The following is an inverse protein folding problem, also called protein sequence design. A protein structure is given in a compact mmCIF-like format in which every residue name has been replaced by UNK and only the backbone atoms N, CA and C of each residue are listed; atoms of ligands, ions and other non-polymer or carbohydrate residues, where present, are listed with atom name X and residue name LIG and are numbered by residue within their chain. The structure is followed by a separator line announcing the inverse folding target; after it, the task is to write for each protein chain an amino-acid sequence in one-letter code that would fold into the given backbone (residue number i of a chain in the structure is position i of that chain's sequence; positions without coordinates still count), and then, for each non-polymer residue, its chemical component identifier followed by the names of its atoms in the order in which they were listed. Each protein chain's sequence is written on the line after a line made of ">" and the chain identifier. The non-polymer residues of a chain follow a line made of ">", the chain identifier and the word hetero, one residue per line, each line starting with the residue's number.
data_IF_815767809243
#
_entry.id   IF_815767809243
#
_cell.length_a   1.000
_cell.length_b   1.000
_cell.length_c   1.000
_cell.angle_alpha   90.00
_cell.angle_beta   90.00
_cell.angle_gamma   90.00
#
_symmetry.space_group_name_H-M   'P 1'
#
loop_
_entity.id
_entity.type
_entity.pdbx_description
1 polymer ?
2 non-polymer ?
3 non-polymer ?
4 non-polymer ?
5 water ?
#
# COMPACT_ATOMS: atom_id res chain seq x y z
N UNK A 4 -6.56 13.62 20.94
CA UNK A 4 -6.20 12.25 21.41
C UNK A 4 -5.02 11.68 20.66
N UNK A 5 -4.33 10.70 21.25
CA UNK A 5 -3.10 10.07 20.69
C UNK A 5 -3.44 9.33 19.39
N UNK A 6 -4.51 8.53 19.39
CA UNK A 6 -4.94 7.72 18.22
C UNK A 6 -5.26 8.64 17.04
N UNK A 7 -6.01 9.71 17.27
CA UNK A 7 -6.35 10.72 16.23
C UNK A 7 -5.06 11.36 15.69
N UNK A 8 -4.13 11.73 16.57
CA UNK A 8 -2.86 12.39 16.16
C UNK A 8 -2.04 11.41 15.32
N UNK A 9 -1.94 10.15 15.75
CA UNK A 9 -1.21 9.12 14.99
C UNK A 9 -1.91 8.88 13.65
N UNK A 10 -3.24 8.89 13.63
CA UNK A 10 -3.99 8.73 12.35
C UNK A 10 -3.79 9.94 11.43
N UNK A 11 -3.57 11.15 11.97
CA UNK A 11 -3.19 12.31 11.12
C UNK A 11 -1.85 12.03 10.45
N UNK A 12 -0.87 11.53 11.18
CA UNK A 12 0.45 11.19 10.61
C UNK A 12 0.25 10.14 9.50
N UNK A 13 -0.57 9.14 9.77
CA UNK A 13 -0.89 8.08 8.78
C UNK A 13 -1.49 8.71 7.52
N UNK A 14 -2.43 9.63 7.69
CA UNK A 14 -3.07 10.29 6.53
C UNK A 14 -2.02 11.09 5.74
N UNK A 15 -1.10 11.76 6.44
CA UNK A 15 0.01 12.49 5.79
C UNK A 15 0.83 11.56 4.93
N UNK A 16 1.22 10.41 5.48
CA UNK A 16 1.98 9.36 4.73
C UNK A 16 1.19 8.97 3.49
N UNK A 17 -0.09 8.64 3.66
CA UNK A 17 -0.97 8.19 2.54
C UNK A 17 -0.97 9.26 1.44
N UNK A 18 -1.17 10.52 1.79
CA UNK A 18 -1.12 11.64 0.83
C UNK A 18 0.23 11.64 0.09
N UNK A 19 1.33 11.47 0.83
CA UNK A 19 2.68 11.45 0.20
C UNK A 19 2.76 10.26 -0.77
N UNK A 20 2.30 9.07 -0.38
CA UNK A 20 2.42 7.88 -1.27
C UNK A 20 1.64 8.12 -2.57
N UNK A 21 0.59 8.94 -2.52
CA UNK A 21 -0.29 9.24 -3.70
C UNK A 21 0.18 10.49 -4.45
N UNK A 22 1.24 11.16 -3.97
CA UNK A 22 1.71 12.46 -4.51
C UNK A 22 2.55 12.26 -5.78
N UNK A 23 2.68 13.32 -6.59
CA UNK A 23 3.39 13.24 -7.89
C UNK A 23 4.87 12.90 -7.65
N UNK A 24 5.43 13.31 -6.51
CA UNK A 24 6.83 13.04 -6.11
C UNK A 24 7.19 11.56 -6.31
N UNK A 25 6.27 10.63 -5.98
CA UNK A 25 6.53 9.17 -5.97
C UNK A 25 5.82 8.45 -7.11
N UNK A 26 5.16 9.16 -8.02
CA UNK A 26 4.26 8.55 -9.03
C UNK A 26 4.99 7.56 -9.92
N UNK A 27 6.28 7.77 -10.20
CA UNK A 27 7.03 6.92 -11.15
C UNK A 27 7.10 5.47 -10.66
N UNK A 28 7.03 5.22 -9.34
CA UNK A 28 7.06 3.87 -8.75
C UNK A 28 5.80 3.56 -7.94
N UNK A 29 4.96 4.55 -7.62
CA UNK A 29 3.74 4.33 -6.79
C UNK A 29 2.56 3.87 -7.67
N UNK A 30 2.60 4.15 -8.97
CA UNK A 30 1.38 4.04 -9.83
C UNK A 30 0.80 2.62 -9.82
N UNK A 31 1.58 1.50 -9.73
CA UNK A 31 0.97 0.18 -9.73
C UNK A 31 0.05 -0.04 -8.52
N UNK A 32 0.24 0.74 -7.45
CA UNK A 32 -0.47 0.56 -6.16
C UNK A 32 -1.67 1.50 -6.03
N UNK A 33 -1.97 2.28 -7.07
CA UNK A 33 -3.03 3.32 -7.01
C UNK A 33 -4.43 2.69 -6.95
N UNK A 34 -4.63 1.58 -7.65
CA UNK A 34 -5.97 0.96 -7.81
C UNK A 34 -5.84 -0.55 -7.60
N UNK A 35 -6.95 -1.25 -7.30
CA UNK A 35 -6.90 -2.71 -7.16
C UNK A 35 -6.26 -3.34 -8.40
N UNK A 36 -5.42 -4.36 -8.19
CA UNK A 36 -4.90 -5.19 -9.29
C UNK A 36 -6.08 -5.68 -10.12
N UNK A 37 -6.07 -5.41 -11.42
CA UNK A 37 -7.09 -5.92 -12.36
C UNK A 37 -6.48 -7.16 -13.02
N UNK A 38 -6.61 -8.31 -12.36
CA UNK A 38 -5.93 -9.56 -12.74
C UNK A 38 -6.34 -9.95 -14.18
N UNK A 39 -7.64 -9.90 -14.47
CA UNK A 39 -8.21 -10.26 -15.80
C UNK A 39 -7.58 -9.37 -16.89
N UNK A 40 -7.52 -8.05 -16.66
CA UNK A 40 -6.97 -7.07 -17.64
C UNK A 40 -5.49 -7.35 -17.90
N UNK A 41 -4.75 -7.80 -16.88
CA UNK A 41 -3.29 -8.07 -16.97
C UNK A 41 -3.02 -9.50 -17.45
N UNK A 42 -4.06 -10.33 -17.59
CA UNK A 42 -3.95 -11.75 -17.99
C UNK A 42 -3.41 -12.63 -16.87
N UNK A 43 -3.49 -12.17 -15.63
CA UNK A 43 -2.91 -12.87 -14.45
C UNK A 43 -4.02 -13.69 -13.79
N UNK A 44 -4.42 -14.79 -14.44
CA UNK A 44 -5.65 -15.55 -14.09
C UNK A 44 -5.43 -16.40 -12.83
N UNK A 45 -4.23 -16.39 -12.25
CA UNK A 45 -3.90 -17.11 -10.99
C UNK A 45 -3.83 -16.12 -9.82
N UNK A 46 -3.97 -14.81 -10.06
CA UNK A 46 -3.72 -13.78 -9.02
C UNK A 46 -4.58 -14.05 -7.78
N UNK A 47 -5.89 -14.27 -7.95
CA UNK A 47 -6.84 -14.38 -6.82
C UNK A 47 -6.78 -15.78 -6.19
N UNK A 48 -6.06 -16.72 -6.78
CA UNK A 48 -5.80 -18.04 -6.15
C UNK A 48 -4.62 -17.89 -5.20
N UNK A 49 -3.69 -16.98 -5.49
CA UNK A 49 -2.43 -16.80 -4.72
C UNK A 49 -2.61 -15.71 -3.67
N UNK A 50 -3.29 -14.62 -4.02
CA UNK A 50 -3.56 -13.45 -3.14
C UNK A 50 -5.00 -13.54 -2.64
N UNK A 51 -5.18 -13.87 -1.36
CA UNK A 51 -6.50 -14.07 -0.71
C UNK A 51 -7.10 -12.72 -0.27
N UNK A 52 -6.24 -11.73 0.04
CA UNK A 52 -6.66 -10.41 0.59
C UNK A 52 -6.02 -9.30 -0.22
N UNK A 53 -6.58 -8.95 -1.40
CA UNK A 53 -6.02 -7.85 -2.20
C UNK A 53 -6.05 -6.53 -1.41
N UNK A 54 -5.07 -5.67 -1.66
CA UNK A 54 -5.05 -4.32 -1.05
C UNK A 54 -4.31 -3.36 -1.98
N UNK A 55 -4.69 -2.09 -1.94
CA UNK A 55 -4.15 -1.05 -2.83
C UNK A 55 -4.43 0.30 -2.15
N UNK A 56 -3.78 1.36 -2.61
CA UNK A 56 -3.85 2.68 -1.95
C UNK A 56 -5.25 3.31 -2.09
N UNK A 57 -6.01 3.03 -3.16
CA UNK A 57 -7.38 3.59 -3.27
C UNK A 57 -8.24 2.99 -2.16
N UNK A 58 -8.06 1.71 -1.85
CA UNK A 58 -8.82 1.03 -0.76
C UNK A 58 -8.39 1.62 0.59
N UNK A 59 -7.09 1.81 0.80
CA UNK A 59 -6.57 2.43 2.06
C UNK A 59 -7.17 3.84 2.18
N UNK A 60 -7.21 4.62 1.09
CA UNK A 60 -7.77 5.99 1.10
C UNK A 60 -9.26 5.95 1.47
N UNK A 61 -10.03 5.05 0.87
CA UNK A 61 -11.48 4.92 1.17
C UNK A 61 -11.65 4.59 2.66
N UNK A 62 -10.85 3.66 3.17
CA UNK A 62 -10.95 3.21 4.59
C UNK A 62 -10.59 4.39 5.50
N UNK A 63 -9.55 5.16 5.17
CA UNK A 63 -9.18 6.36 5.98
C UNK A 63 -10.34 7.36 5.94
N UNK A 64 -10.87 7.64 4.75
CA UNK A 64 -11.97 8.63 4.56
C UNK A 64 -13.21 8.22 5.36
N UNK A 65 -13.48 6.91 5.46
CA UNK A 65 -14.68 6.34 6.13
C UNK A 65 -14.41 6.15 7.64
N UNK A 66 -13.25 6.55 8.14
CA UNK A 66 -12.82 6.40 9.56
C UNK A 66 -12.85 4.91 9.94
N UNK A 67 -12.51 4.04 8.98
CA UNK A 67 -12.46 2.57 9.21
C UNK A 67 -11.29 2.27 10.15
N UNK A 68 -10.12 2.87 9.92
CA UNK A 68 -8.91 2.59 10.73
C UNK A 68 -9.09 3.20 12.13
N UNK A 69 -8.97 2.36 13.17
CA UNK A 69 -9.12 2.84 14.56
C UNK A 69 -7.75 3.28 15.11
N UNK A 70 -6.65 2.85 14.49
CA UNK A 70 -5.30 3.19 14.99
C UNK A 70 -4.28 3.07 13.84
N UNK A 71 -3.06 3.56 14.09
CA UNK A 71 -1.97 3.55 13.10
C UNK A 71 -1.60 2.11 12.72
N UNK A 72 -1.60 1.18 13.69
CA UNK A 72 -1.22 -0.24 13.47
C UNK A 72 -2.13 -0.84 12.39
N UNK A 73 -3.42 -0.52 12.44
CA UNK A 73 -4.41 -1.09 11.50
C UNK A 73 -4.17 -0.54 10.10
N UNK A 74 -3.88 0.76 10.00
CA UNK A 74 -3.50 1.42 8.73
C UNK A 74 -2.24 0.75 8.17
N UNK A 75 -1.20 0.61 9.00
CA UNK A 75 0.12 0.07 8.54
C UNK A 75 -0.06 -1.36 8.06
N UNK A 76 -0.91 -2.14 8.72
CA UNK A 76 -1.15 -3.56 8.35
C UNK A 76 -1.66 -3.62 6.90
N UNK A 77 -2.56 -2.71 6.50
CA UNK A 77 -3.09 -2.72 5.10
C UNK A 77 -1.99 -2.29 4.14
N UNK A 78 -1.22 -1.25 4.47
CA UNK A 78 -0.15 -0.81 3.54
C UNK A 78 0.86 -1.95 3.36
N UNK A 79 1.24 -2.62 4.45
CA UNK A 79 2.22 -3.74 4.37
C UNK A 79 1.60 -4.95 3.65
N UNK A 80 0.30 -5.20 3.85
CA UNK A 80 -0.41 -6.27 3.12
C UNK A 80 -0.28 -6.02 1.60
N UNK A 81 -0.50 -4.78 1.17
CA UNK A 81 -0.37 -4.38 -0.24
C UNK A 81 1.03 -4.75 -0.76
N UNK A 82 2.10 -4.40 -0.04
CA UNK A 82 3.48 -4.74 -0.45
C UNK A 82 3.69 -6.26 -0.42
N UNK A 83 3.24 -6.92 0.64
CA UNK A 83 3.43 -8.39 0.82
C UNK A 83 2.77 -9.15 -0.34
N UNK A 84 1.60 -8.72 -0.79
CA UNK A 84 0.88 -9.35 -1.92
C UNK A 84 1.79 -9.29 -3.15
N UNK A 85 2.42 -8.14 -3.37
CA UNK A 85 3.31 -7.91 -4.53
C UNK A 85 4.50 -8.86 -4.45
N UNK A 86 5.10 -8.98 -3.27
CA UNK A 86 6.29 -9.85 -3.03
C UNK A 86 5.90 -11.32 -3.12
N UNK A 87 4.65 -11.67 -2.77
CA UNK A 87 4.20 -13.09 -2.80
C UNK A 87 3.95 -13.52 -4.25
N UNK A 88 3.31 -12.66 -5.05
CA UNK A 88 2.77 -13.04 -6.38
C UNK A 88 3.89 -13.00 -7.44
N UNK A 89 4.68 -11.93 -7.44
CA UNK A 89 5.60 -11.58 -8.55
C UNK A 89 6.99 -12.14 -8.28
N UNK A 90 7.71 -12.60 -9.33
CA UNK A 90 9.12 -12.94 -9.19
C UNK A 90 9.90 -11.78 -8.58
N UNK A 91 10.89 -12.05 -7.69
CA UNK A 91 11.56 -10.98 -6.94
C UNK A 91 12.40 -10.02 -7.80
N UNK A 92 12.70 -10.40 -9.04
CA UNK A 92 13.53 -9.60 -9.98
C UNK A 92 12.64 -8.79 -10.93
N UNK A 93 11.31 -8.81 -10.75
CA UNK A 93 10.37 -8.09 -11.64
C UNK A 93 10.39 -6.59 -11.32
N UNK A 94 10.19 -5.74 -12.32
CA UNK A 94 10.17 -4.26 -12.17
C UNK A 94 9.14 -3.85 -11.11
N UNK A 95 7.98 -4.50 -11.09
CA UNK A 95 6.89 -4.13 -10.14
C UNK A 95 7.36 -4.35 -8.70
N UNK A 96 8.20 -5.36 -8.46
CA UNK A 96 8.75 -5.62 -7.10
C UNK A 96 9.77 -4.52 -6.76
N UNK A 97 10.57 -4.08 -7.74
CA UNK A 97 11.51 -2.95 -7.54
C UNK A 97 10.73 -1.71 -7.15
N UNK A 98 9.60 -1.46 -7.81
CA UNK A 98 8.71 -0.31 -7.51
C UNK A 98 8.12 -0.46 -6.09
N UNK A 99 7.68 -1.66 -5.72
CA UNK A 99 7.14 -1.95 -4.36
C UNK A 99 8.21 -1.64 -3.30
N UNK A 100 9.42 -2.15 -3.49
CA UNK A 100 10.56 -1.95 -2.54
C UNK A 100 10.77 -0.44 -2.33
N UNK A 101 10.80 0.34 -3.42
CA UNK A 101 11.04 1.81 -3.35
C UNK A 101 9.91 2.49 -2.61
N UNK A 102 8.66 2.18 -2.92
CA UNK A 102 7.52 2.82 -2.21
C UNK A 102 7.51 2.36 -0.75
N UNK A 103 7.86 1.11 -0.47
CA UNK A 103 7.86 0.63 0.93
C UNK A 103 8.97 1.35 1.71
N UNK A 104 10.10 1.67 1.08
CA UNK A 104 11.15 2.47 1.74
C UNK A 104 10.57 3.83 2.16
N UNK A 105 9.84 4.50 1.26
CA UNK A 105 9.20 5.81 1.58
C UNK A 105 8.29 5.61 2.79
N UNK A 106 7.44 4.59 2.73
CA UNK A 106 6.46 4.29 3.78
C UNK A 106 7.16 4.04 5.12
N UNK A 107 8.10 3.07 5.17
CA UNK A 107 8.68 2.59 6.45
C UNK A 107 9.45 3.74 7.12
N UNK A 108 10.19 4.54 6.36
CA UNK A 108 11.01 5.61 6.99
C UNK A 108 10.10 6.69 7.56
N UNK A 109 8.98 7.00 6.90
CA UNK A 109 8.09 8.05 7.44
C UNK A 109 7.20 7.47 8.54
N UNK A 110 6.77 6.22 8.41
CA UNK A 110 5.96 5.56 9.48
C UNK A 110 6.76 5.57 10.78
N UNK A 111 8.09 5.39 10.70
CA UNK A 111 8.98 5.33 11.88
C UNK A 111 8.99 6.67 12.62
N UNK A 112 8.62 7.77 11.96
CA UNK A 112 8.58 9.14 12.53
C UNK A 112 7.24 9.41 13.20
N UNK A 113 6.44 8.36 13.46
CA UNK A 113 5.15 8.41 14.20
C UNK A 113 5.33 9.23 15.48
N UNK A 114 4.45 10.22 15.74
CA UNK A 114 4.46 10.91 17.02
C UNK A 114 4.01 9.97 18.14
N UNK A 115 4.66 10.09 19.31
CA UNK A 115 4.38 9.25 20.51
C UNK A 115 3.10 9.74 21.18
X LIG B 1 12.29 -1.05 4.50
X LIG B 1 11.43 -1.24 3.39
X LIG B 1 13.09 0.18 4.39
X LIG B 1 13.88 0.24 3.20
X LIG C 1 -11.57 -4.17 8.91
X LIG C 1 -11.52 -3.03 8.05
X LIG C 1 -12.86 -4.30 9.63
X LIG C 1 -13.44 -3.07 9.99
X LIG D 1 6.83 -15.82 -7.43
X LIG D 1 7.10 -17.06 -8.06
X LIG D 1 7.21 -15.78 -6.00
X LIG D 1 8.61 -15.82 -5.78
X LIG E 1 -8.10 10.66 3.51
X LIG E 1 -6.97 10.03 2.94
X LIG E 1 -8.70 11.66 2.60
X LIG E 1 -8.45 11.41 1.23
X LIG F 1 -7.11 15.21 8.67
X LIG F 1 -7.84 15.88 7.65
X LIG F 1 -9.27 16.14 8.04
X LIG F 1 -9.36 16.55 9.40
X LIG F 1 -8.78 17.82 9.66
X LIG F 1 -9.33 18.38 10.93
X LIG F 1 -8.84 17.63 12.05
X LIG F 1 -9.35 18.07 13.29
X LIG F 1 -9.04 17.05 14.36
X LIG F 1 -9.59 15.79 13.99
X LIG F 1 -9.49 14.83 15.02
X LIG F 1 -9.97 13.50 14.52
X LIG F 1 -9.01 12.95 13.63
X LIG F 1 -9.26 11.59 13.30
X LIG F 1 -8.11 11.06 12.49
X LIG F 1 -8.16 11.61 11.18
X LIG F 1 -7.36 10.88 10.26
X LIG F 1 -7.18 11.65 8.99
X LIG F 1 -8.42 12.25 8.62
X LIG F 1 -9.34 11.34 8.03
X LIG F 1 -9.92 11.94 6.79
X LIG F 1 -11.29 11.56 6.68
X LIG F 1 -12.19 12.48 7.28
X LIG F 1 -13.47 11.83 7.57
X LIG G 1 0.19 -3.97 -11.09
X LIG G 1 1.10 -4.08 -7.63
X LIG G 1 0.43 -6.78 -10.21
X LIG G 1 2.06 -7.10 -12.13
X LIG G 1 4.24 -3.81 -14.55
X LIG G 1 3.34 -4.90 -14.71
X LIG G 1 2.60 -5.28 -13.62
X LIG G 1 1.76 -4.45 -12.90
X LIG G 1 1.05 -4.91 -11.79
X LIG G 1 -0.02 -3.96 -9.77
X LIG G 1 0.65 -4.77 -8.84
X LIG G 1 0.93 -6.11 -8.95
X LIG G 1 1.55 -6.71 -8.09
X LIG G 1 0.34 -8.29 -10.08
X LIG G 1 1.20 -6.25 -11.41
X LIG G 1 2.75 -6.62 -13.22
X LIG G 1 3.61 -7.37 -13.98
X LIG G 1 3.84 -8.72 -13.60
#
# INVERSE_FOLDING_TARGET
>A
GSMGKLSEQLKHCNGILKELLSKKHAAYAWPFYKPVDASALGLHDYHDIIKHPMDLSTVKRKMENRDYRDAQEFAADVRLMFSNCYKYNPPDHDVVAMARKLQDVFEFRYAKMPD
>B hetero
1 EDO C1 O1 C2 O2
>C hetero
1 EDO C1 O1 C2 O2
>D hetero
1 EDO C1 O1 C2 O2
>E hetero
1 EDO C1 O1 C2 O2
>F hetero
1 PE4 O1 C1 C2 O2 C3 C4 O3 C5 C6 O4 C7 C8 O5 C9 C10 O6 C11 C12 O7 C13 C14 O8 C15 C16
>G hetero
1 P0U C10 C15 C21 C28 C01 O05 C06 C07 C09 C12 N14 C19 O20 C23 C27 C30 O31 C32
#
